data_IF_195581919741
#
_entry.id   IF_195581919741
#
_cell.length_a   1.000
_cell.length_b   1.000
_cell.length_c   1.000
_cell.angle_alpha   90.00
_cell.angle_beta   90.00
_cell.angle_gamma   90.00
#
_symmetry.space_group_name_H-M   'P 1'
#
loop_
_entity.id
_entity.type
_entity.pdbx_description
1 polymer ?
#
# COMPACT_ATOMS: atom_id res chain seq x y z
N UNK A 1 -5.41 6.62 -10.53
CA UNK A 1 -6.15 8.45 -11.14
C UNK A 1 -5.17 8.79 -11.81
N UNK A 2 -4.36 8.48 -13.11
CA UNK A 2 -2.87 8.83 -13.52
C UNK A 2 -3.59 9.51 -14.40
N UNK A 3 -4.60 9.60 -15.36
CA UNK A 3 -4.90 10.16 -16.53
C UNK A 3 -5.51 11.48 -16.26
N UNK A 4 -4.96 12.74 -15.48
CA UNK A 4 -4.87 14.11 -15.82
C UNK A 4 -4.20 14.78 -16.49
N UNK A 5 -5.27 15.69 -17.36
CA UNK A 5 -4.99 17.21 -18.01
C UNK A 5 -5.47 18.08 -18.23
N UNK A 6 -4.69 19.50 -17.92
CA UNK A 6 -5.18 20.84 -17.91
C UNK A 6 -5.48 20.85 -19.30
N UNK A 7 -6.85 21.36 -19.15
CA UNK A 7 -7.64 22.11 -20.58
C UNK A 7 -7.94 23.59 -20.12
N UNK A 8 -8.42 24.22 -21.75
CA UNK A 8 -8.70 25.35 -21.63
C UNK A 8 -10.18 24.45 -21.46
N UNK A 9 -11.21 25.99 -20.89
CA UNK A 9 -12.57 25.88 -21.01
C UNK A 9 -13.11 25.81 -22.20
N UNK A 10 -12.73 26.23 -23.85
CA UNK A 10 -13.10 26.55 -24.98
C UNK A 10 -13.21 24.49 -25.54
N UNK A 11 -12.34 24.12 -25.15
CA UNK A 11 -12.44 22.57 -25.19
C UNK A 11 -13.61 21.74 -24.69
N UNK A 12 -14.55 22.34 -23.65
CA UNK A 12 -15.21 21.58 -23.36
C UNK A 12 -16.80 22.01 -24.21
N UNK A 13 -17.37 20.75 -24.32
CA UNK A 13 -18.69 20.83 -25.30
C UNK A 13 -19.94 20.56 -24.72
N UNK A 14 -20.32 19.35 -24.62
CA UNK A 14 -22.01 19.31 -23.84
C UNK A 14 -21.63 19.05 -22.05
N UNK A 15 -22.11 19.65 -21.80
CA UNK A 15 -22.25 18.97 -19.96
C UNK A 15 -23.35 18.01 -19.98
N UNK A 16 -22.50 16.85 -19.03
CA UNK A 16 -22.97 15.45 -18.94
C UNK A 16 -23.90 15.29 -17.53
N UNK A 17 -23.52 16.05 -16.49
CA UNK A 17 -24.09 15.68 -15.04
C UNK A 17 -22.76 16.36 -14.17
N UNK A 18 -22.75 16.60 -12.86
CA UNK A 18 -22.08 16.51 -12.02
C UNK A 18 -21.95 15.07 -10.84
N UNK A 19 -20.64 14.84 -10.04
CA UNK A 19 -20.70 14.23 -9.08
C UNK A 19 -21.27 14.66 -7.90
N UNK A 20 -21.87 13.69 -7.56
CA UNK A 20 -22.40 13.46 -5.98
C UNK A 20 -21.06 14.17 -5.11
N UNK A 21 -21.21 14.50 -4.11
CA UNK A 21 -20.42 15.57 -2.81
C UNK A 21 -19.29 13.63 -2.26
N UNK A 22 -19.80 12.65 -2.33
CA UNK A 22 -19.68 11.06 -2.28
C UNK A 22 -18.30 10.31 -3.19
N UNK A 23 -18.45 11.03 -4.23
CA UNK A 23 -18.26 10.56 -5.18
C UNK A 23 -16.83 11.47 -5.40
N UNK A 24 -16.67 12.65 -5.56
CA UNK A 24 -15.96 14.11 -4.85
C UNK A 24 -14.88 13.63 -3.84
N UNK A 25 -15.19 13.04 -3.07
CA UNK A 25 -14.43 12.19 -1.59
C UNK A 25 -13.39 11.64 -1.98
N UNK A 26 -13.88 10.61 -2.32
CA UNK A 26 -12.99 9.37 -3.10
C UNK A 26 -12.00 9.45 -4.25
N UNK A 27 -12.48 10.34 -5.07
CA UNK A 27 -12.01 11.00 -6.40
C UNK A 27 -10.63 11.97 -5.74
N UNK A 28 -10.85 12.86 -4.92
CA UNK A 28 -9.83 13.78 -3.76
C UNK A 28 -8.78 13.18 -3.60
N UNK A 29 -9.10 11.48 -2.88
CA UNK A 29 -8.16 10.65 -2.18
C UNK A 29 -7.80 10.26 -3.39
N UNK A 30 -7.82 9.57 -4.10
CA UNK A 30 -7.18 8.87 -5.10
C UNK A 30 -6.32 9.99 -5.93
N UNK A 31 -6.69 11.22 -5.81
CA UNK A 31 -5.62 11.93 -6.83
C UNK A 31 -4.73 12.36 -6.00
N UNK A 32 -4.93 12.31 -4.34
CA UNK A 32 -3.64 12.88 -3.54
C UNK A 32 -2.97 11.50 -3.40
N UNK A 33 -3.33 10.27 -3.39
CA UNK A 33 -2.48 9.72 -3.50
C UNK A 33 -1.53 9.35 -4.77
N UNK A 34 -2.13 9.31 -6.42
CA UNK A 34 -2.02 9.59 -7.05
C UNK A 34 -0.60 10.39 -7.55
N UNK A 35 -0.24 12.27 -6.57
CA UNK A 35 0.46 12.83 -7.09
C UNK A 35 1.24 12.92 -5.99
N UNK A 36 1.15 11.84 -4.90
CA UNK A 36 1.97 11.85 -3.63
C UNK A 36 1.78 13.35 -2.56
N UNK A 37 0.89 13.56 -2.83
CA UNK A 37 0.49 15.16 -1.39
C UNK A 37 -0.33 13.46 -0.10
N UNK A 38 -0.66 12.64 -0.25
CA UNK A 38 -0.33 11.50 0.26
C UNK A 38 0.29 10.23 0.21
N UNK A 39 1.13 9.69 1.55
CA UNK A 39 1.66 8.50 1.37
C UNK A 39 0.22 7.54 1.43
N UNK A 40 0.32 6.32 0.83
CA UNK A 40 -0.51 5.18 1.49
C UNK A 40 0.27 4.49 2.23
N UNK A 41 0.06 5.28 3.39
CA UNK A 41 0.84 4.55 4.85
C UNK A 41 0.29 3.22 4.95
N UNK A 42 1.57 2.50 4.53
CA UNK A 42 0.86 1.08 4.88
C UNK A 42 0.20 0.79 6.91
N UNK A 43 -0.77 0.36 6.78
CA UNK A 43 -1.73 0.13 7.89
C UNK A 43 -1.26 -0.54 8.77
N UNK A 44 -0.52 -1.19 8.66
CA UNK A 44 0.72 -2.23 9.30
C UNK A 44 2.10 -1.93 9.17
N UNK A 45 3.00 -2.48 10.10
CA UNK A 45 4.03 -2.47 9.84
C UNK A 45 4.81 -3.16 8.91
N UNK A 46 5.34 -3.09 8.02
CA UNK A 46 6.17 -3.91 6.78
C UNK A 46 7.63 -3.99 7.52
N UNK A 47 8.21 -5.50 7.44
CA UNK A 47 9.01 -5.97 7.71
C UNK A 47 9.93 -7.44 6.45
N UNK A 48 11.12 -7.01 6.33
CA UNK A 48 11.59 -8.02 5.03
C UNK A 48 12.25 -8.87 6.22
N UNK A 49 11.62 -9.84 6.00
CA UNK A 49 12.39 -11.04 6.93
C UNK A 49 12.50 -12.59 5.87
N UNK A 50 13.65 -13.20 6.13
CA UNK A 50 13.87 -14.48 5.12
C UNK A 50 13.19 -15.62 6.68
N UNK A 51 12.61 -16.52 5.24
CA UNK A 51 11.97 -17.54 6.04
C UNK A 51 12.27 -18.33 7.28
N UNK A 52 13.41 -18.27 7.52
CA UNK A 52 13.92 -18.67 8.86
C UNK A 52 13.22 -17.97 9.89
N UNK A 53 13.56 -16.57 9.99
CA UNK A 53 13.68 -15.42 10.64
C UNK A 53 11.87 -15.13 11.02
N UNK A 54 11.23 -15.32 9.43
CA UNK A 54 9.50 -15.53 10.02
C UNK A 54 8.74 -16.49 10.37
N UNK A 55 9.81 -17.51 10.13
CA UNK A 55 9.33 -18.85 11.29
C UNK A 55 9.37 -18.65 12.85
N UNK A 56 10.25 -17.81 13.06
CA UNK A 56 10.58 -17.49 14.64
C UNK A 56 10.19 -16.15 14.79
N UNK A 57 9.69 -15.55 14.46
CA UNK A 57 8.38 -14.08 14.86
C UNK A 57 7.40 -14.96 15.71
N UNK A 58 6.82 -16.34 15.74
CA UNK A 58 6.11 -16.82 16.34
C UNK A 58 5.92 -16.68 17.76
N UNK A 59 6.93 -15.94 18.36
CA UNK A 59 6.39 -15.75 20.06
C UNK A 59 6.03 -15.42 20.70
N UNK A 60 4.97 -14.63 20.11
CA UNK A 60 4.31 -13.49 21.39
C UNK A 60 3.17 -13.82 21.40
N UNK A 61 2.40 -14.96 20.04
CA UNK A 61 1.14 -14.92 20.37
C UNK A 61 0.01 -13.85 19.74
N UNK A 62 0.42 -12.49 19.63
CA UNK A 62 -0.25 -11.21 20.16
C UNK A 62 -0.22 -10.68 18.34
N UNK A 63 1.01 -11.35 17.01
CA UNK A 63 0.72 -10.89 16.08
C UNK A 63 0.74 -12.58 15.18
N UNK A 64 0.94 -11.88 14.00
CA UNK A 64 0.67 -12.67 12.65
C UNK A 64 1.59 -11.99 11.23
N UNK A 65 2.15 -13.16 10.60
CA UNK A 65 2.71 -12.26 9.25
C UNK A 65 1.67 -12.79 8.11
N UNK A 66 1.58 -11.63 7.28
CA UNK A 66 0.71 -11.53 5.89
C UNK A 66 1.87 -11.43 4.67
N UNK A 67 2.09 -12.23 3.82
CA UNK A 67 3.48 -11.74 2.39
C UNK A 67 2.43 -10.49 1.89
N UNK A 68 3.22 -9.52 1.99
CA UNK A 68 2.71 -8.43 1.11
C UNK A 68 2.34 -8.47 -0.57
N UNK A 69 3.28 -9.32 -1.34
CA UNK A 69 3.38 -9.93 -2.49
C UNK A 69 3.44 -11.51 -2.81
N UNK A 70 2.67 -11.68 -2.85
CA UNK A 70 2.69 -13.78 -2.65
C UNK A 70 3.26 -13.93 -3.50
N UNK A 71 3.52 -12.95 -5.18
CA UNK A 71 3.99 -13.37 -6.60
C UNK A 71 5.42 -12.85 -6.41
N UNK A 72 6.08 -11.63 -5.80
CA UNK A 72 7.15 -11.06 -5.97
C UNK A 72 8.30 -12.51 -5.89
N UNK A 73 8.95 -11.68 -6.44
CA UNK A 73 10.68 -12.26 -6.74
C UNK A 73 11.64 -11.47 -6.27
N UNK A 74 11.34 -10.07 -5.50
CA UNK A 74 12.15 -9.19 -5.26
C UNK A 74 12.81 -9.49 -3.69
N UNK A 75 13.60 -9.67 -3.32
CA UNK A 75 14.26 -10.17 -2.17
C UNK A 75 15.25 -9.26 -1.67
N UNK A 76 15.16 -7.96 -0.47
CA UNK A 76 15.97 -7.71 0.13
C UNK A 76 16.64 -8.27 1.16
N UNK A 77 17.79 -8.06 1.81
CA UNK A 77 17.99 -8.60 3.10
C UNK A 77 17.30 -8.66 4.22
N UNK A 78 16.98 -9.97 4.69
CA UNK A 78 16.53 -9.61 5.78
C UNK A 78 16.88 -8.45 6.99
N UNK A 79 16.12 -7.84 7.48
CA UNK A 79 16.11 -6.50 8.29
C UNK A 79 16.50 -7.44 9.83
N UNK A 80 16.41 -8.76 10.01
CA UNK A 80 16.18 -9.26 10.84
C UNK A 80 17.66 -9.76 11.45
N UNK A 81 18.10 -10.18 10.52
CA UNK A 81 19.66 -11.12 10.25
C UNK A 81 20.37 -10.70 9.70
N UNK A 82 19.87 -9.94 8.64
CA UNK A 82 21.07 -9.29 7.93
C UNK A 82 21.54 -9.74 6.90
N UNK A 83 21.54 -11.18 6.81
CA UNK A 83 22.61 -12.26 6.05
C UNK A 83 21.53 -12.77 5.10
N UNK A 84 20.33 -13.16 4.94
CA UNK A 84 19.41 -13.78 4.01
C UNK A 84 18.43 -12.87 3.62
N UNK A 85 18.23 -13.25 2.30
CA UNK A 85 17.55 -12.85 1.44
C UNK A 85 16.10 -12.71 1.72
N UNK A 86 15.27 -12.10 2.31
CA UNK A 86 13.69 -11.85 2.70
C UNK A 86 12.64 -11.37 2.14
N UNK A 87 11.38 -11.66 2.39
CA UNK A 87 10.46 -11.17 1.50
C UNK A 87 9.62 -9.81 2.41
N UNK A 88 8.91 -9.23 2.11
CA UNK A 88 8.15 -8.47 2.43
C UNK A 88 6.83 -8.94 3.46
N UNK A 89 6.98 -8.90 5.00
CA UNK A 89 5.35 -9.19 5.53
C UNK A 89 5.12 -8.13 6.18
N UNK A 90 3.66 -8.02 6.10
CA UNK A 90 2.70 -7.38 7.24
C UNK A 90 2.82 -7.74 8.37
N UNK A 91 2.95 -7.11 9.64
CA UNK A 91 2.97 -7.72 10.93
C UNK A 91 1.54 -7.12 11.03
N UNK A 92 0.32 -8.12 11.38
CA UNK A 92 -0.67 -8.01 11.55
C UNK A 92 -1.83 -8.31 13.01
N UNK A 93 -1.71 -7.47 13.97
CA UNK A 93 -2.23 -7.93 15.42
C UNK A 93 -3.19 -8.79 15.17
N UNK A 94 -3.15 -10.05 16.19
CA UNK A 94 -4.38 -10.65 15.99
C UNK A 94 -5.47 -9.64 17.17
N UNK A 95 -6.68 -9.85 16.41
CA UNK A 95 -8.07 -9.56 17.05
C UNK A 95 -8.18 -10.66 18.67
N UNK A 96 -7.76 -10.01 19.86
CA UNK A 96 -7.73 -10.74 21.01
C UNK A 96 -9.46 -10.51 21.41
#
# INVERSE_FOLDING_TARGET
>A
MEQLRTIDKRRLETYIGHLEEQHIRRLNRALAVSVGLIEETPKNLIMCLCPACANNFYGTGSYYLRRVHPGGVEKDICTYCGQRPGFDYEVVKRHQ
#
